data_IF_797084371913
#
_entry.id   IF_797084371913
#
_cell.length_a   1.000
_cell.length_b   1.000
_cell.length_c   1.000
_cell.angle_alpha   90.00
_cell.angle_beta   90.00
_cell.angle_gamma   90.00
#
_symmetry.space_group_name_H-M   'P 1'
#
loop_
_entity.id
_entity.type
_entity.pdbx_description
1 polymer ?
#
# COMPACT_ATOMS: atom_id res chain seq x y z
N UNK A 1 -19.76 -8.35 6.35
CA UNK A 1 -18.63 -7.36 5.80
C UNK A 1 -19.01 -5.59 6.58
N UNK A 2 -17.49 -5.96 7.59
CA UNK A 2 -17.62 -4.92 8.25
C UNK A 2 -17.18 -3.58 7.70
N UNK A 3 -18.33 -2.50 8.01
CA UNK A 3 -18.22 -1.60 6.53
C UNK A 3 -17.42 -0.47 7.48
N UNK A 4 -16.05 -0.61 7.26
CA UNK A 4 -14.40 0.21 7.54
C UNK A 4 -15.02 1.67 6.80
N UNK A 5 -15.76 1.68 5.99
CA UNK A 5 -15.90 2.91 5.16
C UNK A 5 -16.83 3.88 5.56
N UNK A 6 -17.80 3.59 6.83
CA UNK A 6 -19.22 4.07 6.99
C UNK A 6 -18.72 4.90 8.04
N UNK A 7 -17.79 4.29 9.23
CA UNK A 7 -17.46 5.15 10.14
C UNK A 7 -16.13 4.85 10.19
N UNK A 8 -15.32 5.83 9.77
CA UNK A 8 -13.60 6.02 9.52
C UNK A 8 -13.18 5.80 10.86
N UNK A 9 -13.67 7.10 11.81
CA UNK A 9 -13.02 7.05 13.26
C UNK A 9 -13.46 6.42 14.18
N UNK A 10 -14.61 5.93 14.03
CA UNK A 10 -15.07 4.40 15.17
C UNK A 10 -14.43 3.35 14.46
N UNK A 11 -13.86 2.99 12.90
CA UNK A 11 -12.90 1.91 12.53
C UNK A 11 -11.72 2.07 12.84
N UNK A 12 -10.82 3.20 13.25
CA UNK A 12 -9.70 3.42 13.76
C UNK A 12 -9.63 3.18 15.10
N UNK A 13 -10.48 3.84 16.01
CA UNK A 13 -10.65 3.47 17.83
C UNK A 13 -10.50 1.79 17.75
N UNK A 14 -11.59 1.02 16.87
CA UNK A 14 -12.04 -0.10 16.81
C UNK A 14 -10.37 -1.15 16.53
N UNK A 15 -9.75 -0.33 15.11
CA UNK A 15 -8.03 -0.91 14.45
C UNK A 15 -7.15 -0.94 16.00
N UNK A 16 -7.34 0.01 16.73
CA UNK A 16 -6.22 0.87 18.21
C UNK A 16 -6.54 0.03 19.12
N UNK A 17 -7.78 -0.18 19.39
CA UNK A 17 -8.03 -1.52 20.13
C UNK A 17 -7.91 -2.98 19.80
N UNK A 18 -7.79 -3.41 18.70
CA UNK A 18 -7.21 -4.85 18.32
C UNK A 18 -6.40 -5.16 18.79
N UNK A 19 -5.67 -4.26 19.10
CA UNK A 19 -3.72 -5.09 19.59
C UNK A 19 -3.71 -5.62 17.94
N UNK A 20 -4.28 -5.98 16.92
CA UNK A 20 -3.45 -6.48 15.74
C UNK A 20 -3.00 -5.58 14.74
N UNK A 21 -3.42 -4.73 14.96
CA UNK A 21 -2.82 -3.43 13.72
C UNK A 21 -1.28 -3.37 13.54
N UNK A 22 -0.70 -3.20 12.35
CA UNK A 22 0.94 -2.81 11.96
C UNK A 22 0.59 -1.53 12.96
N UNK A 23 2.09 -1.13 12.90
CA UNK A 23 1.91 0.39 13.63
C UNK A 23 1.80 1.77 12.36
N UNK A 24 0.99 2.27 12.27
CA UNK A 24 1.43 3.32 11.15
C UNK A 24 0.48 4.30 12.25
N UNK A 25 0.98 5.50 11.32
CA UNK A 25 0.10 7.26 11.67
C UNK A 25 -1.27 6.63 11.44
N UNK A 26 -2.00 7.77 12.02
CA UNK A 26 -3.50 7.67 12.22
C UNK A 26 -3.90 8.41 10.74
N UNK A 27 -3.01 9.13 9.93
CA UNK A 27 -2.92 9.64 8.06
C UNK A 27 -3.01 8.48 7.79
N UNK A 28 -2.33 7.82 7.65
CA UNK A 28 -2.37 6.44 7.02
C UNK A 28 -3.35 5.48 7.13
N UNK A 29 -3.44 5.26 8.28
CA UNK A 29 -5.54 4.49 8.41
C UNK A 29 -6.13 5.47 7.70
N UNK A 30 -6.26 6.18 7.74
CA UNK A 30 -7.74 7.70 7.32
C UNK A 30 -7.91 7.01 5.81
N UNK A 31 -6.08 7.36 5.03
CA UNK A 31 -6.24 6.89 3.30
C UNK A 31 -6.70 5.50 3.12
N UNK A 32 -5.79 4.23 4.11
CA UNK A 32 -6.50 2.91 3.37
C UNK A 32 -7.87 2.74 3.87
N UNK A 33 -8.51 3.43 5.15
CA UNK A 33 -9.84 2.88 5.57
C UNK A 33 -10.95 3.68 4.12
N UNK A 34 -10.05 4.95 3.44
CA UNK A 34 -10.97 5.61 2.21
C UNK A 34 -10.82 4.89 0.82
N UNK A 35 -10.22 3.84 0.86
CA UNK A 35 -9.58 3.19 -0.15
C UNK A 35 -8.50 4.13 -1.01
N UNK A 36 -7.96 5.29 -0.44
CA UNK A 36 -7.71 6.18 -1.16
C UNK A 36 -5.95 6.09 -1.37
N UNK A 37 -5.49 6.42 -2.32
CA UNK A 37 -3.94 6.28 -2.39
C UNK A 37 -2.94 6.26 -1.61
N UNK A 38 -2.45 5.31 -1.37
CA UNK A 38 -1.42 4.82 -0.22
C UNK A 38 -0.04 5.73 -0.92
N UNK A 39 0.27 6.67 -1.59
CA UNK A 39 1.26 7.54 -2.46
C UNK A 39 2.36 8.00 -1.09
N UNK A 40 1.99 9.03 0.08
CA UNK A 40 2.14 9.12 1.04
C UNK A 40 2.87 8.15 1.87
N UNK A 41 2.81 6.45 2.00
CA UNK A 41 2.93 5.87 2.58
C UNK A 41 4.53 5.43 2.04
N UNK A 42 5.08 5.82 0.71
CA UNK A 42 5.95 5.26 0.07
C UNK A 42 7.37 6.34 -0.05
N UNK A 43 6.72 7.19 0.11
CA UNK A 43 7.22 8.59 0.14
C UNK A 43 8.36 8.14 1.51
N UNK A 44 7.89 7.69 2.84
CA UNK A 44 8.76 7.80 4.21
C UNK A 44 8.39 6.59 5.02
N UNK A 45 8.56 5.17 4.22
CA UNK A 45 8.70 4.10 5.00
C UNK A 45 9.86 4.16 6.20
N UNK A 46 9.19 4.65 7.29
CA UNK A 46 9.60 5.34 8.84
C UNK A 46 8.26 4.57 9.70
N UNK A 47 8.60 3.09 9.62
CA UNK A 47 8.45 2.62 10.95
C UNK A 47 9.12 3.45 12.43
N UNK A 48 8.99 4.00 12.85
CA UNK A 48 9.54 4.79 13.68
C UNK A 48 10.57 5.51 13.41
N UNK A 49 10.54 7.33 14.18
CA UNK A 49 10.95 8.58 13.61
C UNK A 49 12.62 8.36 13.84
N UNK A 50 13.52 7.94 13.29
CA UNK A 50 14.77 8.20 13.00
C UNK A 50 15.64 8.68 11.61
N UNK A 51 15.87 9.88 11.76
CA UNK A 51 16.50 9.58 9.67
C UNK A 51 16.06 9.97 8.79
N UNK A 52 16.27 10.96 7.53
CA UNK A 52 15.48 10.69 6.84
C UNK A 52 15.89 9.81 6.05
N UNK A 53 14.33 9.36 5.53
CA UNK A 53 14.06 8.45 4.60
C UNK A 53 14.72 8.27 3.27
N UNK A 54 15.39 7.62 2.79
CA UNK A 54 16.08 7.37 1.52
C UNK A 54 14.92 7.01 0.83
N UNK A 55 14.29 7.50 -0.29
CA UNK A 55 13.31 7.73 -1.67
C UNK A 55 13.51 6.29 -1.80
N UNK A 56 12.50 5.40 -1.97
CA UNK A 56 12.32 4.06 -2.44
C UNK A 56 13.31 4.38 -3.94
N UNK A 57 13.77 3.93 -4.17
CA UNK A 57 14.81 3.81 -5.15
C UNK A 57 14.88 2.38 -6.48
N UNK A 58 15.20 1.33 -5.35
CA UNK A 58 15.00 -0.13 -5.62
C UNK A 58 14.07 -1.23 -5.30
N UNK A 59 14.47 -1.98 -5.62
CA UNK A 59 13.24 -3.53 -5.70
C UNK A 59 13.02 -3.47 -3.76
N UNK A 60 14.28 -3.38 -3.28
CA UNK A 60 14.19 -4.06 -1.89
C UNK A 60 13.87 -2.81 -1.17
N UNK A 61 13.64 -1.31 -1.09
CA UNK A 61 12.98 -0.76 -0.76
C UNK A 61 11.34 -0.47 -0.63
N UNK A 62 11.17 -0.23 -2.18
CA UNK A 62 9.87 -1.15 -2.58
C UNK A 62 9.64 -2.47 -2.44
N UNK A 63 9.89 -3.66 -1.68
CA UNK A 63 9.11 -4.30 -1.44
C UNK A 63 9.23 -4.37 0.05
N UNK A 64 10.09 -3.63 1.25
CA UNK A 64 9.25 -3.30 2.57
C UNK A 64 8.53 -2.50 2.72
N UNK A 65 8.51 -1.63 2.14
CA UNK A 65 6.87 -0.30 1.92
C UNK A 65 5.81 -1.09 1.21
N UNK A 66 5.88 -2.15 -0.01
CA UNK A 66 4.51 -2.78 -0.09
C UNK A 66 4.51 -3.84 0.94
N UNK A 67 4.63 -4.23 1.40
CA UNK A 67 4.87 -5.36 2.61
C UNK A 67 3.94 -4.96 3.73
N UNK A 68 4.17 -3.59 4.33
CA UNK A 68 3.49 -2.76 5.32
C UNK A 68 2.41 -2.03 4.84
N UNK A 69 2.09 -1.73 3.64
CA UNK A 69 1.23 -1.02 3.05
C UNK A 69 -0.21 -2.60 3.11
N UNK A 70 0.16 -3.55 2.68
CA UNK A 70 -0.67 -4.71 1.95
C UNK A 70 -0.77 -5.24 3.73
N UNK A 71 0.03 -5.39 4.62
CA UNK A 71 -0.71 -6.20 6.13
C UNK A 71 -1.52 -5.10 6.21
N UNK A 72 -1.37 -4.09 6.13
CA UNK A 72 -2.33 -2.57 6.64
C UNK A 72 -3.75 -2.76 6.29
N UNK A 73 -4.03 -3.05 4.47
CA UNK A 73 -4.36 -2.94 3.94
C UNK A 73 -5.72 -4.43 4.09
N UNK A 74 -4.64 -5.57 4.69
CA UNK A 74 -5.10 -6.44 4.87
C UNK A 74 -6.00 -7.28 5.93
N UNK A 75 -4.82 -6.11 6.94
CA UNK A 75 -5.98 -6.01 8.29
C UNK A 75 -7.00 -5.38 8.67
N UNK A 76 -7.49 -4.07 7.42
CA UNK A 76 -9.13 -3.60 7.27
C UNK A 76 -9.67 -4.18 6.46
N UNK A 77 -9.24 -4.89 5.24
CA UNK A 77 -9.90 -5.71 4.30
C UNK A 77 -9.43 -7.29 4.09
N UNK A 78 -9.36 -7.73 4.81
CA UNK A 78 -8.83 -9.38 4.46
C UNK A 78 -9.27 -10.27 2.97
N UNK A 79 -10.13 -9.69 3.13
CA UNK A 79 -10.55 -10.56 1.24
C UNK A 79 -9.95 -9.87 0.48
N UNK A 80 -9.29 -8.79 0.84
CA UNK A 80 -7.68 -8.17 -0.82
C UNK A 80 -6.44 -8.71 -0.68
N UNK A 81 -6.18 -9.74 -0.08
CA UNK A 81 -5.39 -10.79 0.13
C UNK A 81 -4.64 -10.93 -1.00
N UNK A 82 -5.42 -11.64 -1.83
CA UNK A 82 -5.47 -11.70 -3.36
C UNK A 82 -5.13 -11.31 -4.43
N UNK A 83 -5.24 -10.20 -4.38
CA UNK A 83 -5.39 -9.03 -5.57
C UNK A 83 -3.91 -7.90 -5.31
N UNK A 84 -3.78 -8.54 -3.94
CA UNK A 84 -2.49 -7.45 -3.20
C UNK A 84 -1.09 -8.16 -3.08
N UNK A 85 -1.30 -9.46 -3.20
CA UNK A 85 -0.47 -10.73 -3.31
C UNK A 85 -0.18 -10.85 -5.31
N UNK A 86 -1.04 -10.52 -5.85
CA UNK A 86 -0.90 -10.66 -7.68
C UNK A 86 -0.20 -9.36 -7.77
N UNK A 87 -0.53 -8.43 -7.67
CA UNK A 87 0.14 -7.21 -8.00
C UNK A 87 1.77 -6.85 -6.88
N UNK A 88 1.89 -7.43 -6.57
CA UNK A 88 3.36 -7.72 -5.81
C UNK A 88 4.11 -8.69 -6.26
N UNK A 89 3.58 -9.80 -6.90
CA UNK A 89 4.33 -10.63 -8.09
C UNK A 89 4.42 -9.74 -9.07
N UNK A 90 3.62 -8.99 -9.37
CA UNK A 90 3.59 -8.22 -10.89
C UNK A 90 4.94 -7.78 -10.82
N UNK A 91 4.95 -6.45 -9.84
CA UNK A 91 5.64 -5.30 -9.58
C UNK A 91 7.12 -5.99 -9.76
N UNK A 92 7.21 -6.84 -8.66
CA UNK A 92 8.42 -7.56 -8.90
C UNK A 92 9.20 -8.41 -10.08
N UNK A 93 8.46 -8.73 -10.89
CA UNK A 93 8.50 -9.36 -12.01
C UNK A 93 9.46 -8.06 -12.89
N UNK A 94 8.77 -7.17 -12.95
CA UNK A 94 9.05 -5.77 -13.43
C UNK A 94 10.68 -5.40 -13.12
N UNK A 95 10.68 -5.44 -12.06
CA UNK A 95 12.12 -5.13 -11.35
C UNK A 95 13.44 -6.60 -11.78
N UNK A 96 12.58 -7.76 -11.61
CA UNK A 96 13.64 -8.88 -11.94
C UNK A 96 13.58 -8.57 -13.57
N UNK A 97 13.10 -8.05 -14.50
CA UNK A 97 13.32 -8.16 -15.93
C UNK A 97 13.69 -6.73 -16.45
N UNK A 98 14.19 -6.08 -15.70
CA UNK A 98 14.57 -4.71 -16.31
C UNK A 98 15.98 -4.26 -15.50
N UNK A 99 16.96 -3.85 -15.65
CA UNK A 99 18.25 -3.19 -15.43
C UNK A 99 17.67 -1.88 -14.73
N UNK A 100 18.63 -1.75 -13.79
CA UNK A 100 18.51 -0.86 -12.30
C UNK A 100 18.71 0.64 -12.77
N UNK A 101 19.48 0.90 -14.04
CA UNK A 101 19.12 2.28 -14.11
C UNK A 101 17.42 2.82 -14.46
N UNK A 102 17.06 1.87 -14.80
CA UNK A 102 15.09 1.87 -15.03
C UNK A 102 14.29 1.72 -14.19
N UNK A 103 14.68 1.35 -12.98
CA UNK A 103 13.69 0.91 -11.59
C UNK A 103 12.70 2.23 -11.02
N UNK A 104 13.64 3.68 -11.52
CA UNK A 104 12.38 4.14 -11.14
C UNK A 104 11.33 4.66 -12.22
N UNK A 105 11.43 4.17 -13.21
CA UNK A 105 10.23 4.23 -14.32
C UNK A 105 9.36 2.77 -13.28
N UNK A 106 9.48 1.81 -13.19
CA UNK A 106 9.11 0.82 -12.05
C UNK A 106 8.05 1.56 -11.13
N UNK A 107 8.99 2.35 -9.95
CA UNK A 107 8.42 3.03 -9.20
C UNK A 107 6.95 4.24 -9.96
N UNK A 108 7.40 4.85 -10.57
CA UNK A 108 6.48 6.16 -11.28
C UNK A 108 5.03 5.13 -11.80
N UNK A 109 5.35 3.88 -12.30
CA UNK A 109 4.51 3.27 -12.66
C UNK A 109 3.62 2.83 -11.35
N UNK A 110 3.75 2.02 -10.17
CA UNK A 110 3.14 2.06 -9.06
C UNK A 110 2.27 3.09 -8.80
N UNK A 111 3.46 4.29 -8.29
CA UNK A 111 2.24 5.21 -8.12
C UNK A 111 1.47 5.81 -9.21
N UNK A 112 1.65 5.36 -10.12
CA UNK A 112 -0.03 5.99 -11.41
C UNK A 112 -0.91 4.86 -10.80
N UNK A 113 -0.48 3.56 -11.00
CA UNK A 113 -1.55 2.69 -10.72
C UNK A 113 -2.00 2.47 -9.18
N UNK A 114 -1.41 3.02 -7.58
CA UNK A 114 -2.05 3.22 -6.73
C UNK A 114 -2.73 3.86 -7.06
N UNK A 115 -2.67 5.34 -7.13
CA UNK A 115 -3.55 6.40 -8.02
C UNK A 115 -4.77 6.10 -8.52
N UNK A 116 -4.47 5.63 -9.60
CA UNK A 116 -5.93 5.12 -10.19
C UNK A 116 -7.06 4.31 -9.33
N UNK A 117 -6.26 3.16 -8.73
CA UNK A 117 -7.22 2.29 -8.28
C UNK A 117 -7.48 3.15 -6.66
N UNK A 118 -6.83 4.03 -6.19
CA UNK A 118 -7.12 5.10 -4.96
C UNK A 118 -7.77 5.80 -5.50
N UNK A 119 -8.34 6.29 -6.42
CA UNK A 119 -9.46 7.05 -6.95
C UNK A 119 -10.85 6.29 -7.25
N UNK A 120 -10.93 5.38 -7.57
CA UNK A 120 -11.54 4.15 -8.41
C UNK A 120 -12.03 3.08 -7.65
N UNK A 121 -12.77 2.92 -6.93
CA UNK A 121 -13.71 1.98 -6.01
C UNK A 121 -14.01 0.59 -7.02
N UNK A 122 -14.10 0.82 -8.06
CA UNK A 122 -14.43 0.02 -9.04
C UNK A 122 -12.80 -0.89 -10.07
N UNK A 123 -12.14 -0.24 -9.35
CA UNK A 123 -10.43 -0.91 -9.94
C UNK A 123 -10.25 -2.04 -8.51
N UNK A 124 -9.06 -2.96 -9.11
CA UNK A 124 -8.82 -3.99 -8.44
C UNK A 124 -7.40 -3.95 -9.09
N UNK A 125 -6.18 -4.20 -7.64
CA UNK A 125 -5.26 -4.77 -7.78
C UNK A 125 -4.64 -5.49 -8.69
N UNK A 126 -5.89 -6.15 -9.15
CA UNK A 126 -5.21 -7.60 -9.99
C UNK A 126 -5.82 -7.21 -11.64
N UNK A 127 -6.30 -5.90 -11.54
CA UNK A 127 -7.44 -5.63 -13.43
C UNK A 127 -6.52 -5.28 -14.14
N UNK A 128 -5.34 -6.02 -14.26
CA UNK A 128 -4.40 -5.04 -15.18
C UNK A 128 -4.06 -6.58 -16.49
N UNK A 129 -5.65 -7.56 -16.40
CA UNK A 129 -5.03 -8.71 -17.61
C UNK A 129 -6.93 -8.63 -18.51
N UNK A 130 -7.08 -7.75 -18.77
CA UNK A 130 -8.11 -7.17 -19.63
C UNK A 130 -7.64 -6.91 -20.91
#
# INVERSE_FOLDING_TARGET
>A
IENYTADIDYSIEHLESSGANPYLPRKQWKAILRDHALSDMFEGTTIAKTAPSKPVMDQTNWRRAWRAASEAIICAFPHRRGELDRYENHIQRLFESHIESTHSNIIRYDRAVRTIIGNRKDLLYDDYDR
#
